data_IF_159744604141
#
_entry.id   IF_159744604141
#
_cell.length_a   1.000
_cell.length_b   1.000
_cell.length_c   1.000
_cell.angle_alpha   90.00
_cell.angle_beta   90.00
_cell.angle_gamma   90.00
#
_symmetry.space_group_name_H-M   'P 1'
#
loop_
_entity.id
_entity.type
_entity.pdbx_description
1 polymer ?
#
# COMPACT_ATOMS: atom_id res chain seq x y z
N UNK A 1 -18.35 67.13 23.52
CA UNK A 1 -19.86 67.53 24.09
C UNK A 1 -19.96 65.91 24.15
N UNK A 2 -20.46 65.50 25.31
CA UNK A 2 -20.39 63.64 25.60
C UNK A 2 -21.76 62.89 25.24
N UNK A 3 -21.78 62.20 24.19
CA UNK A 3 -23.08 61.63 23.59
C UNK A 3 -23.24 60.07 24.86
N UNK A 4 -24.15 61.02 25.79
CA UNK A 4 -25.28 60.34 27.06
C UNK A 4 -25.91 59.40 25.87
N UNK A 5 -25.48 58.64 25.17
CA UNK A 5 -26.52 57.45 24.10
C UNK A 5 -27.15 56.13 25.35
N UNK A 6 -28.25 56.22 25.08
CA UNK A 6 -28.86 55.21 25.88
C UNK A 6 -29.21 55.42 27.03
N UNK A 7 -29.93 56.16 28.41
CA UNK A 7 -29.88 55.58 29.42
C UNK A 7 -31.19 54.61 29.53
N UNK A 8 -30.89 53.22 29.17
CA UNK A 8 -31.56 52.27 29.37
C UNK A 8 -31.49 51.80 31.02
N UNK A 9 -32.70 51.36 31.50
CA UNK A 9 -32.69 51.05 32.79
C UNK A 9 -31.33 50.27 33.14
N UNK A 10 -30.73 50.21 34.26
CA UNK A 10 -29.85 49.50 34.83
C UNK A 10 -30.10 47.79 34.81
N UNK A 11 -28.92 47.32 34.29
CA UNK A 11 -29.63 45.51 34.37
C UNK A 11 -30.72 45.03 33.43
N UNK A 12 -31.24 46.44 32.45
CA UNK A 12 -32.25 45.61 31.72
C UNK A 12 -32.25 44.93 30.52
N UNK A 13 -31.11 44.39 30.73
CA UNK A 13 -30.63 43.80 29.01
C UNK A 13 -30.24 42.16 29.62
N UNK A 14 -30.44 42.17 31.15
CA UNK A 14 -30.45 40.81 31.51
C UNK A 14 -31.71 40.20 31.49
N UNK A 15 -32.33 40.59 30.64
CA UNK A 15 -34.16 40.26 30.94
C UNK A 15 -33.95 39.52 29.38
N UNK A 16 -33.33 39.99 28.60
CA UNK A 16 -32.96 39.65 26.94
C UNK A 16 -31.82 38.39 26.64
N UNK A 17 -31.82 37.62 28.06
CA UNK A 17 -30.45 36.62 28.14
C UNK A 17 -31.48 35.69 28.26
N UNK A 18 -30.94 33.50 28.19
CA UNK A 18 -31.43 32.99 28.61
C UNK A 18 -31.20 32.52 29.67
N UNK A 19 -32.60 31.93 30.33
CA UNK A 19 -32.92 31.99 32.36
C UNK A 19 -31.77 31.47 32.85
N UNK A 20 -30.80 30.69 32.15
CA UNK A 20 -29.40 30.07 32.81
C UNK A 20 -28.53 31.03 32.73
N UNK A 21 -28.34 31.90 32.01
CA UNK A 21 -27.59 33.07 32.41
C UNK A 21 -28.12 34.45 33.20
N UNK A 22 -29.06 34.26 33.18
CA UNK A 22 -30.29 35.33 34.30
C UNK A 22 -29.82 34.82 36.17
N UNK A 23 -29.95 33.48 36.13
CA UNK A 23 -29.60 32.97 37.12
C UNK A 23 -28.04 32.97 37.64
N UNK A 24 -27.54 33.13 36.47
CA UNK A 24 -25.72 33.44 36.58
C UNK A 24 -25.64 34.83 37.60
N UNK A 25 -26.38 35.57 36.31
CA UNK A 25 -26.44 37.00 36.55
C UNK A 25 -26.46 37.52 37.92
N UNK A 26 -28.05 36.95 38.69
CA UNK A 26 -27.98 37.07 39.49
C UNK A 26 -27.14 37.12 40.92
N UNK A 27 -26.35 35.68 40.63
CA UNK A 27 -25.45 35.07 41.39
C UNK A 27 -24.26 36.14 41.84
N UNK A 28 -24.05 36.75 40.38
CA UNK A 28 -23.00 37.71 40.25
C UNK A 28 -23.07 39.23 40.97
N UNK A 29 -24.31 39.70 40.57
CA UNK A 29 -24.77 40.79 41.31
C UNK A 29 -24.82 40.65 42.85
N UNK A 30 -25.10 39.63 43.18
CA UNK A 30 -25.21 39.18 44.80
C UNK A 30 -23.54 39.37 45.23
N UNK A 31 -22.34 38.53 44.94
CA UNK A 31 -21.46 38.22 44.95
C UNK A 31 -20.68 39.98 44.98
N UNK A 32 -21.19 40.83 44.66
CA UNK A 32 -20.64 42.09 44.23
C UNK A 32 -21.47 43.11 45.27
N UNK A 33 -22.07 42.34 45.64
CA UNK A 33 -22.62 43.28 47.04
C UNK A 33 -24.07 43.17 47.03
N UNK A 34 -24.64 43.68 46.01
CA UNK A 34 -26.47 44.27 45.57
C UNK A 34 -27.12 42.56 45.86
N UNK A 35 -28.54 43.53 46.82
CA UNK A 35 -29.10 42.75 47.27
C UNK A 35 -30.25 42.78 45.74
N UNK A 36 -30.33 41.24 45.45
CA UNK A 36 -30.91 40.94 44.15
C UNK A 36 -32.01 39.98 44.54
N UNK A 37 -33.46 40.17 44.53
CA UNK A 37 -34.46 39.68 44.58
C UNK A 37 -34.28 38.14 43.41
N UNK A 38 -35.08 37.25 44.21
CA UNK A 38 -35.05 35.43 43.87
C UNK A 38 -36.03 35.43 42.50
N UNK A 39 -36.82 36.53 42.13
CA UNK A 39 -37.45 36.87 40.83
C UNK A 39 -37.16 37.83 40.06
N UNK A 40 -35.67 38.46 40.28
CA UNK A 40 -35.73 39.52 39.86
C UNK A 40 -34.88 39.14 38.27
N UNK A 41 -35.73 40.00 37.08
CA UNK A 41 -34.76 40.30 35.95
C UNK A 41 -35.82 39.05 35.48
N UNK A 42 -37.15 38.17 36.02
CA UNK A 42 -38.14 37.57 35.33
C UNK A 42 -39.17 38.21 34.88
N UNK A 43 -39.77 37.70 33.64
CA UNK A 43 -40.77 38.44 32.86
C UNK A 43 -41.77 39.17 33.28
N UNK A 44 -42.22 38.66 34.76
CA UNK A 44 -43.42 38.79 35.61
C UNK A 44 -42.96 39.77 36.61
N UNK A 45 -41.47 40.03 36.70
CA UNK A 45 -41.16 40.29 38.26
C UNK A 45 -41.45 41.88 38.15
N UNK A 46 -42.19 42.92 38.95
CA UNK A 46 -41.53 44.27 39.51
C UNK A 46 -40.28 45.05 38.88
N UNK A 47 -40.09 45.39 37.96
CA UNK A 47 -39.25 46.43 38.00
C UNK A 47 -38.97 46.83 39.67
N UNK A 48 -37.59 46.55 39.98
CA UNK A 48 -37.01 47.72 41.38
C UNK A 48 -36.60 48.48 40.57
N UNK A 49 -36.19 49.60 40.33
CA UNK A 49 -35.48 50.49 39.84
C UNK A 49 -34.25 50.51 40.43
N UNK A 50 -32.99 50.00 39.98
CA UNK A 50 -31.94 50.28 40.48
C UNK A 50 -31.97 51.89 40.58
N UNK A 51 -31.09 52.46 41.85
CA UNK A 51 -30.36 53.81 41.97
C UNK A 51 -29.63 54.09 40.84
N UNK A 52 -29.57 55.32 39.99
CA UNK A 52 -28.22 55.61 38.48
C UNK A 52 -26.99 56.53 39.42
N UNK A 53 -26.72 55.43 39.99
CA UNK A 53 -25.36 55.66 40.74
C UNK A 53 -24.37 55.01 40.08
N UNK A 54 -23.36 56.20 40.25
CA UNK A 54 -21.70 55.36 39.47
C UNK A 54 -21.31 54.01 39.90
N UNK A 55 -21.28 53.92 40.92
CA UNK A 55 -20.79 52.39 41.84
C UNK A 55 -22.22 51.19 40.79
N UNK A 56 -23.58 51.51 40.33
CA UNK A 56 -24.52 51.05 39.37
C UNK A 56 -24.20 50.90 38.27
N UNK A 57 -23.35 51.78 37.78
CA UNK A 57 -23.18 51.82 36.28
C UNK A 57 -21.99 50.80 36.10
N UNK A 58 -20.68 51.14 37.12
CA UNK A 58 -19.38 50.83 37.35
C UNK A 58 -19.85 48.76 37.10
N UNK A 59 -21.02 48.11 38.00
CA UNK A 59 -21.07 47.10 38.69
C UNK A 59 -21.72 46.39 36.99
N UNK A 60 -22.91 47.26 36.47
CA UNK A 60 -23.40 46.91 35.01
C UNK A 60 -22.49 46.65 33.91
N UNK A 61 -21.16 47.39 33.80
CA UNK A 61 -20.33 47.19 33.04
C UNK A 61 -19.40 46.30 33.32
N UNK A 62 -19.26 45.95 34.50
CA UNK A 62 -18.58 44.97 34.96
C UNK A 62 -19.01 43.48 34.48
N UNK A 63 -20.56 43.44 34.85
CA UNK A 63 -21.20 42.13 34.70
C UNK A 63 -21.20 41.51 32.77
N UNK A 64 -21.43 42.90 32.16
CA UNK A 64 -21.70 42.95 30.54
C UNK A 64 -20.35 42.21 30.50
N UNK A 65 -18.89 42.82 30.96
CA UNK A 65 -17.50 41.97 30.05
C UNK A 65 -17.68 40.88 30.99
N UNK A 66 -18.15 40.59 32.20
CA UNK A 66 -18.24 38.97 32.88
C UNK A 66 -18.98 37.94 31.78
N UNK A 67 -19.95 38.53 31.58
CA UNK A 67 -20.89 37.74 30.69
C UNK A 67 -20.50 37.81 28.96
N UNK A 68 -19.94 38.61 28.45
CA UNK A 68 -19.28 38.34 27.01
C UNK A 68 -18.21 37.40 27.04
N UNK A 69 -17.51 37.81 28.02
CA UNK A 69 -16.12 36.18 28.27
C UNK A 69 -16.87 35.23 28.61
N UNK A 70 -17.89 34.65 29.50
CA UNK A 70 -18.65 33.36 30.10
C UNK A 70 -19.29 33.08 28.57
N UNK A 71 -19.57 34.28 27.58
CA UNK A 71 -20.59 33.62 26.25
C UNK A 71 -19.16 33.11 25.55
N UNK A 72 -18.39 33.94 25.18
CA UNK A 72 -17.23 33.37 24.35
C UNK A 72 -16.79 32.11 24.63
N UNK A 73 -16.56 31.62 26.01
CA UNK A 73 -15.50 30.60 26.63
C UNK A 73 -16.78 29.07 26.44
N UNK A 74 -18.39 29.78 26.89
CA UNK A 74 -18.87 28.35 26.23
C UNK A 74 -18.89 28.02 24.94
N UNK A 75 -18.65 28.69 24.09
CA UNK A 75 -17.98 28.39 22.51
C UNK A 75 -16.64 27.78 22.27
N UNK A 76 -16.39 27.52 23.34
CA UNK A 76 -15.11 26.99 23.70
C UNK A 76 -14.91 25.75 24.27
N UNK A 77 -16.10 25.37 24.60
CA UNK A 77 -16.54 23.97 24.71
C UNK A 77 -15.83 22.85 23.83
N UNK A 78 -15.21 22.26 24.32
CA UNK A 78 -14.18 21.03 23.11
C UNK A 78 -13.23 21.55 22.46
N UNK A 79 -12.41 22.46 22.58
CA UNK A 79 -11.29 23.13 22.09
C UNK A 79 -10.60 23.71 23.93
N UNK A 80 -9.54 22.96 23.22
CA UNK A 80 -8.37 23.30 24.32
C UNK A 80 -7.49 24.09 24.03
N UNK A 81 -7.73 25.29 24.63
CA UNK A 81 -6.28 26.56 23.70
C UNK A 81 -4.73 25.93 24.07
N UNK A 82 -4.05 25.89 22.90
CA UNK A 82 -2.32 25.56 23.37
C UNK A 82 -1.70 26.42 22.83
N UNK A 83 -0.53 26.96 23.59
CA UNK A 83 0.34 28.11 22.80
C UNK A 83 1.98 27.10 22.98
N UNK A 84 2.11 27.43 21.55
CA UNK A 84 3.39 26.55 20.82
C UNK A 84 4.16 28.31 20.79
N UNK A 85 5.13 27.41 20.60
CA UNK A 85 6.38 28.30 20.20
C UNK A 85 6.82 28.19 19.05
N UNK A 86 6.75 28.82 18.41
CA UNK A 86 7.47 28.62 16.79
C UNK A 86 8.26 29.48 16.09
N UNK A 87 9.36 28.81 15.65
CA UNK A 87 10.39 30.07 14.66
C UNK A 87 9.59 31.15 14.29
N UNK A 88 10.04 32.22 13.99
CA UNK A 88 10.12 33.36 13.02
C UNK A 88 9.76 32.95 11.42
N UNK A 89 10.68 32.39 11.19
CA UNK A 89 10.73 31.48 9.74
C UNK A 89 9.34 30.33 9.76
N UNK A 90 9.02 29.64 11.03
CA UNK A 90 7.94 28.92 10.52
C UNK A 90 6.11 29.38 10.72
N UNK A 91 6.51 30.81 11.62
CA UNK A 91 5.13 31.30 11.65
C UNK A 91 4.97 32.32 10.65
N UNK A 92 6.33 33.04 9.44
CA UNK A 92 5.57 33.64 8.51
C UNK A 92 5.41 32.79 7.22
N UNK A 93 5.61 31.28 7.65
CA UNK A 93 5.18 30.36 6.41
C UNK A 93 3.41 30.29 6.62
N UNK A 94 3.58 29.98 7.51
CA UNK A 94 1.98 29.16 8.37
C UNK A 94 1.05 30.27 7.87
N UNK A 95 1.12 32.06 8.53
CA UNK A 95 0.72 32.92 7.80
C UNK A 95 0.31 33.25 7.05
N UNK A 96 1.33 32.94 5.37
CA UNK A 96 1.09 32.82 4.18
C UNK A 96 0.33 32.07 3.73
N UNK A 97 0.17 30.78 4.60
CA UNK A 97 -0.79 29.34 4.54
C UNK A 97 -1.81 30.12 4.39
N UNK A 98 -2.51 30.35 5.88
CA UNK A 98 -3.80 30.70 6.45
C UNK A 98 -4.02 32.03 5.49
N UNK A 99 -3.75 32.96 4.99
CA UNK A 99 -3.70 34.18 4.17
C UNK A 99 -3.88 33.56 2.55
N UNK A 100 -3.24 32.46 2.41
CA UNK A 100 -4.04 31.93 0.72
C UNK A 100 -5.10 30.86 0.99
N UNK A 101 -5.42 30.45 2.10
CA UNK A 101 -6.53 29.61 2.41
C UNK A 101 -8.01 30.34 2.74
N UNK A 102 -7.56 31.52 3.19
CA UNK A 102 -8.50 32.82 3.69
C UNK A 102 -9.36 32.05 4.95
N UNK A 103 -8.11 31.88 6.02
CA UNK A 103 -8.84 30.94 6.77
C UNK A 103 -7.84 31.52 8.40
N UNK A 104 -8.56 31.07 9.08
CA UNK A 104 -7.54 31.07 10.17
C UNK A 104 -6.09 30.13 10.60
N UNK A 105 -4.69 30.90 11.50
CA UNK A 105 -3.88 29.73 11.42
C UNK A 105 -4.05 28.67 11.82
N UNK A 106 -5.47 28.49 12.90
CA UNK A 106 -5.75 27.35 13.64
C UNK A 106 -6.16 26.24 12.51
N UNK A 107 -7.04 27.05 11.74
CA UNK A 107 -8.11 26.24 10.23
C UNK A 107 -7.09 25.40 9.60
N UNK A 108 -6.06 26.59 9.06
CA UNK A 108 -5.06 26.51 7.93
C UNK A 108 -4.59 24.90 8.83
N UNK A 109 -3.39 25.04 9.80
CA UNK A 109 -2.90 24.21 10.87
C UNK A 109 -3.73 22.90 10.55
N UNK A 110 -4.84 22.98 11.12
CA UNK A 110 -5.91 21.68 10.70
C UNK A 110 -5.90 20.38 9.44
N UNK A 111 -6.21 21.81 8.53
CA UNK A 111 -6.50 21.37 6.56
C UNK A 111 -4.97 20.79 6.56
N UNK A 112 -4.02 21.43 6.50
CA UNK A 112 -2.74 20.70 6.20
C UNK A 112 -2.26 19.62 6.73
N UNK A 113 -2.47 19.42 8.53
CA UNK A 113 -2.39 18.32 9.06
C UNK A 113 -3.17 16.76 8.07
N UNK A 114 -4.64 17.56 7.91
CA UNK A 114 -5.26 16.17 7.36
C UNK A 114 -5.23 15.85 5.73
N UNK A 115 -4.51 17.02 4.96
CA UNK A 115 -4.25 16.69 4.04
C UNK A 115 -3.28 15.70 3.64
N UNK A 116 -2.53 16.25 4.93
CA UNK A 116 -0.93 15.54 4.35
C UNK A 116 -1.01 13.98 5.32
N UNK A 117 -1.86 13.65 6.23
CA UNK A 117 -2.33 12.53 6.49
C UNK A 117 -3.47 11.99 5.38
N UNK A 118 -4.11 12.28 4.66
CA UNK A 118 -4.64 11.52 3.54
C UNK A 118 -3.73 11.42 2.33
N UNK A 119 -2.97 12.45 2.19
CA UNK A 119 -1.72 11.75 1.27
C UNK A 119 -0.25 10.83 1.74
N UNK A 120 -0.62 10.54 2.57
CA UNK A 120 0.26 9.63 3.45
C UNK A 120 -0.23 8.26 3.48
N UNK A 121 -1.23 8.38 3.93
CA UNK A 121 -2.15 6.82 3.43
C UNK A 121 -2.21 6.07 2.26
N UNK A 122 -2.68 7.00 0.96
CA UNK A 122 -2.51 7.24 -0.81
C UNK A 122 -1.57 6.54 -0.64
N UNK A 123 -0.25 7.65 -0.79
CA UNK A 123 1.30 6.88 -0.89
C UNK A 123 1.51 5.65 -0.13
N UNK A 124 1.06 4.95 0.59
CA UNK A 124 1.09 3.59 1.97
C UNK A 124 0.33 3.12 1.18
N UNK A 125 -0.99 2.65 0.47
CA UNK A 125 -1.76 1.75 -0.22
C UNK A 125 -0.96 2.08 -1.53
N UNK A 126 -0.58 2.62 -2.25
CA UNK A 126 0.33 2.89 -3.46
C UNK A 126 1.30 1.96 -3.23
N UNK A 127 1.84 1.78 -2.39
CA UNK A 127 3.54 1.11 -2.15
C UNK A 127 3.35 -0.04 -2.01
N UNK A 128 2.13 -0.19 -1.07
CA UNK A 128 1.79 -2.02 -1.16
C UNK A 128 0.86 -2.47 -2.20
N UNK A 129 0.35 -2.11 -3.01
CA UNK A 129 -0.34 -2.51 -4.08
C UNK A 129 1.56 -2.57 -4.79
N UNK A 130 1.88 -1.93 -5.47
CA UNK A 130 3.33 -1.87 -6.30
C UNK A 130 4.16 -3.25 -5.66
N UNK A 131 4.50 -3.28 -4.17
CA UNK A 131 4.97 -4.41 -3.62
C UNK A 131 4.49 -5.95 -3.59
N UNK A 132 3.39 -5.62 -4.10
CA UNK A 132 2.44 -7.04 -4.18
C UNK A 132 2.21 -7.60 -5.50
N UNK A 133 2.31 -6.00 -6.65
CA UNK A 133 2.64 -6.70 -7.91
C UNK A 133 4.05 -6.76 -8.35
N UNK A 134 5.13 -6.59 -7.31
CA UNK A 134 6.48 -6.83 -8.01
C UNK A 134 6.97 -8.30 -7.00
N UNK A 135 6.41 -9.00 -6.01
CA UNK A 135 5.71 -10.05 -5.65
C UNK A 135 5.42 -11.20 -6.63
N UNK A 136 4.38 -10.78 -7.50
CA UNK A 136 3.58 -11.42 -8.55
C UNK A 136 4.82 -11.48 -9.52
N UNK A 137 5.12 -10.39 -10.29
CA UNK A 137 6.18 -10.53 -11.05
C UNK A 137 7.35 -11.16 -11.06
N UNK A 138 8.23 -11.58 -9.53
CA UNK A 138 9.10 -12.54 -9.12
C UNK A 138 8.94 -13.51 -9.39
N UNK A 139 7.76 -14.21 -8.78
CA UNK A 139 6.87 -15.63 -8.69
C UNK A 139 6.63 -16.12 -10.11
N UNK A 140 6.59 -15.26 -11.19
CA UNK A 140 6.50 -15.81 -12.12
C UNK A 140 7.59 -15.63 -13.05
N UNK A 141 8.95 -14.56 -12.66
CA UNK A 141 9.89 -14.96 -12.83
C UNK A 141 10.92 -16.18 -12.44
N UNK A 142 10.22 -16.68 -11.26
CA UNK A 142 10.97 -17.86 -10.97
C UNK A 142 10.33 -18.81 -11.77
N UNK A 143 8.98 -19.01 -12.37
CA UNK A 143 8.32 -20.43 -13.10
C UNK A 143 8.50 -20.07 -14.21
N UNK A 144 9.10 -18.85 -14.81
CA UNK A 144 9.88 -18.99 -15.56
C UNK A 144 10.74 -19.66 -16.24
N UNK A 145 11.87 -19.37 -14.90
CA UNK A 145 13.13 -20.11 -15.28
C UNK A 145 13.30 -21.28 -14.85
N UNK A 146 12.10 -22.15 -14.04
CA UNK A 146 11.97 -23.33 -13.88
C UNK A 146 11.64 -24.07 -15.10
N UNK A 147 10.83 -23.91 -16.16
CA UNK A 147 10.49 -23.66 -17.26
C UNK A 147 11.33 -24.09 -17.89
N UNK A 148 12.66 -22.97 -18.23
CA UNK A 148 13.57 -23.21 -18.38
C UNK A 148 14.61 -24.51 -18.52
N UNK A 149 14.75 -24.96 -16.84
CA UNK A 149 15.14 -25.72 -16.56
C UNK A 149 15.47 -27.15 -16.78
N UNK A 150 13.71 -27.15 -16.72
CA UNK A 150 12.82 -28.04 -17.29
C UNK A 150 13.03 -28.57 -19.00
N UNK A 151 12.92 -27.76 -19.48
CA UNK A 151 12.83 -27.61 -21.06
C UNK A 151 14.97 -28.17 -21.36
N UNK A 152 15.95 -27.51 -20.92
CA UNK A 152 16.95 -27.94 -20.77
C UNK A 152 17.07 -29.45 -20.81
N UNK A 153 16.61 -29.94 -19.08
CA UNK A 153 16.86 -31.18 -19.00
C UNK A 153 15.97 -32.53 -19.96
N UNK A 154 14.78 -32.10 -20.18
CA UNK A 154 14.41 -32.62 -21.32
C UNK A 154 14.71 -32.94 -22.56
N UNK A 155 15.30 -31.93 -23.29
CA UNK A 155 15.85 -32.09 -24.26
C UNK A 155 17.73 -32.98 -23.86
N UNK A 156 18.30 -32.85 -22.84
CA UNK A 156 19.10 -33.75 -22.45
C UNK A 156 18.69 -34.97 -22.52
N UNK A 157 17.80 -35.35 -21.54
CA UNK A 157 16.94 -36.57 -21.49
C UNK A 157 16.34 -37.03 -23.02
N UNK A 158 16.02 -36.25 -23.98
CA UNK A 158 15.52 -36.97 -25.55
C UNK A 158 16.79 -37.39 -26.28
N UNK A 159 17.92 -36.70 -26.24
CA UNK A 159 19.39 -36.56 -26.86
C UNK A 159 19.76 -38.06 -25.68
N UNK A 160 20.29 -38.55 -24.93
CA UNK A 160 19.98 -39.44 -23.89
C UNK A 160 19.64 -40.69 -24.76
N UNK A 161 17.91 -40.87 -24.85
CA UNK A 161 17.31 -41.78 -25.31
C UNK A 161 17.36 -42.39 -26.33
N UNK A 162 17.99 -41.14 -27.24
CA UNK A 162 17.56 -41.14 -29.17
C UNK A 162 18.93 -42.04 -29.05
N UNK A 163 20.44 -41.80 -28.20
CA UNK A 163 21.83 -42.07 -28.39
C UNK A 163 21.17 -43.89 -27.56
N UNK A 164 20.74 -44.23 -26.78
CA UNK A 164 20.45 -45.65 -26.03
C UNK A 164 19.82 -46.06 -27.03
N UNK A 165 18.92 -45.71 -27.68
CA UNK A 165 17.88 -46.71 -28.65
C UNK A 165 18.96 -46.75 -29.68
N UNK A 166 19.24 -46.14 -30.83
CA UNK A 166 20.46 -46.31 -31.61
C UNK A 166 21.44 -47.25 -31.00
N UNK A 167 22.03 -46.84 -29.71
CA UNK A 167 23.15 -47.98 -29.37
C UNK A 167 22.49 -49.80 -29.39
N UNK A 168 21.56 -49.71 -28.64
CA UNK A 168 20.90 -50.99 -28.85
C UNK A 168 20.07 -51.88 -30.09
N UNK A 169 20.21 -50.41 -31.26
CA UNK A 169 19.55 -51.30 -32.20
C UNK A 169 20.91 -51.77 -32.95
N UNK A 170 22.15 -51.42 -32.75
CA UNK A 170 23.49 -51.18 -33.57
C UNK A 170 23.35 -52.47 -33.05
N UNK A 171 23.42 -52.76 -31.41
CA UNK A 171 24.25 -54.34 -30.72
C UNK A 171 22.86 -55.19 -30.88
N UNK A 172 21.91 -54.88 -31.41
CA UNK A 172 20.84 -56.22 -32.00
C UNK A 172 21.30 -56.64 -33.48
N UNK A 173 21.68 -55.45 -34.19
CA UNK A 173 22.71 -55.97 -35.60
C UNK A 173 23.92 -56.77 -35.53
N UNK A 174 24.49 -56.48 -34.64
CA UNK A 174 25.76 -57.17 -34.24
C UNK A 174 25.80 -58.67 -34.13
N UNK A 175 24.28 -58.80 -33.02
CA UNK A 175 24.11 -59.77 -32.65
C UNK A 175 23.38 -60.76 -33.59
N UNK A 176 22.70 -59.91 -34.20
CA UNK A 176 22.43 -60.96 -35.32
C UNK A 176 23.24 -61.48 -36.81
N UNK A 177 23.56 -60.59 -37.16
CA UNK A 177 24.95 -60.88 -37.64
C UNK A 177 26.38 -61.53 -37.47
N UNK A 178 26.23 -62.59 -37.09
CA UNK A 178 27.63 -63.14 -36.92
C UNK A 178 29.00 -62.99 -37.48
N UNK A 179 29.09 -62.46 -38.58
CA UNK A 179 29.88 -61.69 -39.16
C UNK A 179 30.18 -60.63 -39.35
N UNK A 180 29.23 -59.77 -39.09
CA UNK A 180 29.40 -57.95 -38.44
C UNK A 180 30.26 -57.55 -37.83
N UNK A 181 30.92 -58.63 -36.84
CA UNK A 181 32.30 -58.01 -36.20
C UNK A 181 33.24 -57.57 -37.15
N UNK A 182 33.47 -57.51 -38.25
CA UNK A 182 33.68 -57.72 -39.33
C UNK A 182 33.67 -56.42 -40.52
N UNK A 183 32.50 -56.47 -40.40
CA UNK A 183 32.02 -55.19 -41.31
C UNK A 183 32.09 -53.87 -41.55
N UNK A 184 32.67 -52.68 -42.55
CA UNK A 184 32.58 -52.01 -41.95
C UNK A 184 31.36 -51.15 -41.67
N UNK A 185 31.56 -50.10 -40.94
CA UNK A 185 30.24 -49.20 -40.27
C UNK A 185 29.06 -48.93 -40.66
N UNK A 186 29.64 -48.22 -42.22
CA UNK A 186 29.11 -47.55 -43.44
C UNK A 186 28.51 -48.44 -44.11
N UNK A 187 28.68 -49.34 -43.96
CA UNK A 187 27.76 -50.96 -44.71
C UNK A 187 26.51 -51.50 -43.98
N UNK A 188 26.58 -50.93 -42.97
CA UNK A 188 25.57 -51.26 -41.85
C UNK A 188 24.39 -49.99 -41.47
N UNK A 189 24.68 -49.07 -41.71
CA UNK A 189 24.68 -47.12 -41.32
C UNK A 189 22.76 -47.41 -42.03
N UNK A 190 22.63 -47.95 -43.34
CA UNK A 190 20.69 -47.82 -43.98
C UNK A 190 20.12 -48.53 -42.92
N UNK A 191 20.30 -49.30 -42.81
CA UNK A 191 19.96 -50.62 -42.21
C UNK A 191 19.55 -50.12 -40.62
N UNK A 192 20.44 -49.75 -39.71
CA UNK A 192 20.86 -49.32 -38.56
C UNK A 192 19.75 -48.46 -38.69
N UNK A 193 19.23 -47.47 -39.36
CA UNK A 193 18.97 -45.97 -39.12
C UNK A 193 17.59 -46.42 -39.57
N UNK A 194 17.35 -47.51 -40.31
CA UNK A 194 15.60 -47.69 -40.47
C UNK A 194 14.98 -48.51 -39.16
N UNK A 195 15.88 -49.53 -39.02
CA UNK A 195 15.76 -50.06 -37.41
C UNK A 195 15.22 -49.41 -36.39
N UNK A 196 16.55 -47.90 -36.32
CA UNK A 196 16.24 -47.23 -35.42
C UNK A 196 14.98 -46.15 -35.21
N UNK A 197 14.43 -45.84 -36.77
CA UNK A 197 13.10 -45.14 -36.97
C UNK A 197 11.94 -45.86 -36.44
N UNK A 198 11.90 -47.32 -36.98
CA UNK A 198 10.62 -48.35 -36.08
C UNK A 198 10.58 -48.15 -34.66
N UNK A 199 12.11 -48.69 -33.56
CA UNK A 199 12.51 -48.64 -32.45
C UNK A 199 11.72 -47.10 -31.95
N UNK A 200 12.13 -46.50 -32.29
CA UNK A 200 12.22 -45.00 -32.00
C UNK A 200 10.35 -44.57 -31.86
N UNK A 201 9.63 -45.13 -32.72
CA UNK A 201 8.31 -44.58 -33.12
C UNK A 201 7.63 -45.90 -31.72
N UNK A 202 8.33 -46.96 -31.99
CA UNK A 202 7.51 -48.08 -31.07
C UNK A 202 8.08 -47.17 -29.34
N UNK A 203 8.83 -46.71 -29.10
CA UNK A 203 9.22 -46.38 -27.67
C UNK A 203 8.52 -45.14 -27.57
N UNK A 204 8.15 -44.52 -28.70
CA UNK A 204 7.50 -43.09 -28.06
C UNK A 204 6.14 -43.49 -28.20
N UNK A 205 5.35 -44.74 -29.20
CA UNK A 205 3.87 -44.93 -28.59
C UNK A 205 3.78 -45.56 -27.44
N UNK A 206 5.18 -46.42 -26.55
CA UNK A 206 4.99 -46.65 -25.73
C UNK A 206 4.81 -45.88 -24.72
N UNK A 207 5.82 -44.87 -24.97
CA UNK A 207 5.42 -43.67 -24.05
C UNK A 207 3.93 -43.06 -23.48
N UNK A 208 3.50 -42.97 -24.26
CA UNK A 208 2.14 -42.65 -24.49
C UNK A 208 1.88 -40.61 -23.79
N UNK A 209 1.44 -40.34 -23.37
CA UNK A 209 1.52 -38.89 -22.74
C UNK A 209 2.68 -38.52 -22.72
N UNK A 210 4.11 -39.32 -21.97
CA UNK A 210 5.55 -38.59 -22.06
C UNK A 210 5.96 -38.65 -23.09
N UNK A 211 5.39 -38.76 -24.35
CA UNK A 211 6.34 -38.49 -25.70
C UNK A 211 5.71 -37.03 -25.85
N UNK A 212 4.97 -36.82 -25.69
CA UNK A 212 4.61 -35.38 -25.80
C UNK A 212 5.34 -33.98 -25.53
N UNK A 213 5.70 -34.56 -24.38
CA UNK A 213 7.24 -33.60 -23.85
C UNK A 213 8.32 -33.53 -24.67
N UNK A 214 8.33 -34.44 -25.37
CA UNK A 214 9.88 -35.17 -25.97
C UNK A 214 10.14 -34.99 -27.84
N UNK A 215 9.13 -33.68 -28.08
CA UNK A 215 8.51 -33.73 -29.70
C UNK A 215 9.60 -32.55 -30.45
N UNK A 216 10.32 -31.80 -29.63
CA UNK A 216 11.01 -30.71 -29.82
C UNK A 216 11.70 -30.81 -31.40
N UNK A 217 12.52 -31.65 -31.54
CA UNK A 217 12.69 -31.80 -32.79
C UNK A 217 13.45 -33.47 -33.36
N UNK A 218 13.66 -33.30 -34.75
CA UNK A 218 13.37 -34.63 -35.17
C UNK A 218 15.34 -34.57 -34.60
N UNK A 219 16.19 -35.68 -34.43
CA UNK A 219 17.67 -35.35 -34.53
C UNK A 219 17.77 -35.56 -35.76
N UNK A 220 19.21 -35.25 -36.10
CA UNK A 220 20.33 -35.43 -37.47
C UNK A 220 20.58 -36.87 -37.22
N UNK A 221 20.17 -37.70 -38.00
CA UNK A 221 20.39 -38.90 -37.71
C UNK A 221 22.03 -39.61 -38.34
N UNK A 222 22.49 -38.64 -38.82
CA UNK A 222 24.21 -38.41 -39.04
C UNK A 222 24.45 -38.24 -37.92
N UNK A 223 24.41 -37.11 -37.62
CA UNK A 223 25.19 -37.16 -35.91
C UNK A 223 24.98 -38.00 -34.95
N UNK A 224 24.14 -38.74 -34.88
CA UNK A 224 23.71 -39.65 -33.92
C UNK A 224 24.33 -40.57 -34.33
N UNK A 225 24.40 -41.33 -35.38
CA UNK A 225 25.40 -42.09 -36.10
C UNK A 225 26.57 -42.22 -35.94
N UNK A 226 27.14 -40.89 -36.17
CA UNK A 226 28.48 -40.58 -35.73
C UNK A 226 28.97 -40.59 -34.16
N UNK A 227 28.18 -40.21 -33.44
CA UNK A 227 28.69 -40.72 -31.86
C UNK A 227 28.50 -41.88 -31.90
N UNK A 228 27.65 -42.66 -31.97
CA UNK A 228 27.66 -43.97 -31.74
C UNK A 228 28.97 -45.07 -32.32
N UNK A 229 29.58 -44.34 -33.54
CA UNK A 229 30.53 -45.16 -34.33
C UNK A 229 31.56 -44.48 -33.22
N UNK A 230 31.37 -43.55 -33.20
CA UNK A 230 33.34 -42.59 -32.19
C UNK A 230 33.00 -43.40 -30.76
N UNK A 231 32.07 -43.86 -30.14
CA UNK A 231 32.11 -44.22 -28.87
C UNK A 231 32.72 -45.83 -28.71
N UNK A 232 31.87 -46.45 -30.07
CA UNK A 232 32.36 -47.99 -29.76
C UNK A 232 33.84 -48.04 -30.51
N UNK A 233 34.64 -47.21 -30.75
CA UNK A 233 35.97 -47.48 -31.34
C UNK A 233 36.49 -47.84 -30.11
N UNK A 234 36.96 -48.56 -30.19
CA UNK A 234 37.77 -48.81 -28.33
C UNK A 234 38.68 -47.60 -28.65
N UNK A 235 39.05 -47.17 -27.63
CA UNK A 235 40.01 -46.34 -26.98
C UNK A 235 41.57 -47.39 -27.27
N UNK A 236 42.21 -46.96 -28.19
CA UNK A 236 43.43 -47.80 -28.13
C UNK A 236 44.10 -47.05 -26.95
N UNK A 237 44.05 -47.78 -26.05
CA UNK A 237 45.25 -47.57 -24.58
C UNK A 237 46.73 -48.80 -25.41
N UNK A 238 47.01 -48.43 -26.28
CA UNK A 238 48.54 -47.89 -26.16
C UNK A 238 49.49 -48.51 -25.22
N UNK A 239 49.46 -49.74 -24.60
CA UNK A 239 50.60 -49.98 -24.06
C UNK A 239 51.91 -48.97 -24.47
N UNK A 240 52.67 -48.42 -23.33
CA UNK A 240 53.74 -48.23 -23.39
C UNK A 240 54.39 -48.99 -22.09
N UNK A 241 55.23 -49.73 -22.21
CA UNK A 241 56.51 -50.32 -22.01
C UNK A 241 57.44 -49.41 -21.68
#
# INVERSE_FOLDING_TARGET
MYDYLQRGILFSWIKKIPQVDRHWARVYLQRKGLSVQANAFEVLSADIPYPDDAHHREIDSQLRNAWRQRKARRKLSGRKAYNFILTSSSKKKLDTIAQDMRSTVTDALRNVIELEHQRIEVHKNALQEVKDEARRLKELSNTAQTISDIRQVLKATEEALYLQTMKSVFSQLQLENRFAQHVPPDALKEEALLRFHIARQDTMKGMGLLAHGLTVRFPDTEELWQKVISNNQPSDTSLET
#
